data_IF_117402390127
#
_entry.id   IF_117402390127
#
_cell.length_a   1.000
_cell.length_b   1.000
_cell.length_c   1.000
_cell.angle_alpha   90.00
_cell.angle_beta   90.00
_cell.angle_gamma   90.00
#
_symmetry.space_group_name_H-M   'P 1'
#
loop_
_entity.id
_entity.type
_entity.pdbx_description
1 polymer ?
#
# COMPACT_ATOMS: atom_id res chain seq x y z
N UNK A 1 -26.68 -4.40 6.13
CA UNK A 1 -26.33 -5.58 4.97
C UNK A 1 -24.52 -5.77 5.04
N UNK A 2 -24.41 -6.42 5.39
CA UNK A 2 -22.97 -7.09 5.39
C UNK A 2 -22.42 -7.92 4.06
N UNK A 3 -21.46 -7.01 3.55
CA UNK A 3 -20.77 -7.20 2.12
C UNK A 3 -19.72 -8.33 2.66
N UNK A 4 -20.36 -9.60 2.37
CA UNK A 4 -19.71 -10.96 2.87
C UNK A 4 -20.44 -11.85 2.25
N UNK A 5 -21.31 -11.83 1.37
CA UNK A 5 -21.89 -13.16 0.32
C UNK A 5 -20.80 -13.43 -1.10
N UNK A 6 -19.55 -13.21 -1.13
CA UNK A 6 -18.93 -13.82 -1.68
C UNK A 6 -17.60 -13.81 -1.16
N UNK A 7 -17.43 -15.08 -1.25
CA UNK A 7 -15.94 -15.35 -0.02
C UNK A 7 -14.75 -14.91 -1.04
N UNK A 8 -14.52 -14.12 -1.18
CA UNK A 8 -13.43 -13.19 -2.39
C UNK A 8 -12.49 -12.85 -1.07
N UNK A 9 -11.40 -13.49 -0.45
CA UNK A 9 -10.41 -13.11 0.46
C UNK A 9 -9.76 -12.15 0.34
N UNK A 10 -9.02 -11.29 0.63
CA UNK A 10 -7.82 -10.16 0.27
C UNK A 10 -7.08 -10.08 1.70
N UNK A 11 -6.17 -10.11 1.47
CA UNK A 11 -4.98 -9.31 2.68
C UNK A 11 -4.00 -8.73 1.90
N UNK A 12 -3.81 -7.82 2.14
CA UNK A 12 -2.90 -6.40 1.52
C UNK A 12 -1.36 -6.68 2.76
N UNK A 13 -0.40 -6.48 1.18
CA UNK A 13 0.73 -6.88 2.46
C UNK A 13 1.16 -5.76 3.02
N UNK A 14 1.32 -5.62 4.12
CA UNK A 14 2.10 -4.31 4.91
C UNK A 14 3.42 -3.78 5.20
N UNK A 15 3.76 -2.81 4.94
CA UNK A 15 5.06 -2.10 5.04
C UNK A 15 6.17 -1.44 4.01
N UNK A 16 4.96 -1.28 2.39
CA UNK A 16 5.50 -1.42 1.43
C UNK A 16 5.26 0.19 1.02
N UNK A 17 6.64 0.82 1.50
CA UNK A 17 6.23 2.79 1.59
C UNK A 17 6.54 3.27 -0.08
N UNK A 18 5.51 3.47 -0.58
CA UNK A 18 5.65 4.04 -2.23
C UNK A 18 5.77 3.18 -3.52
N UNK A 19 5.30 1.43 -3.03
CA UNK A 19 5.90 1.00 -3.86
C UNK A 19 7.42 0.46 -4.00
N UNK A 20 8.20 0.82 -3.08
CA UNK A 20 9.44 0.71 -3.10
C UNK A 20 9.98 -0.61 -2.32
N UNK A 21 10.66 -1.67 -3.22
CA UNK A 21 11.05 -2.86 -2.76
C UNK A 21 12.50 -3.08 -2.34
N UNK A 22 12.75 -4.21 -1.99
CA UNK A 22 14.19 -4.70 -1.71
C UNK A 22 14.38 -6.32 -2.40
N UNK A 23 15.46 -6.51 -2.35
CA UNK A 23 15.40 -7.99 -2.93
C UNK A 23 15.11 -8.66 -1.18
N UNK A 24 15.51 -8.43 -0.23
CA UNK A 24 14.80 -9.11 1.10
C UNK A 24 13.32 -8.99 0.89
N UNK A 25 12.55 -7.99 0.99
CA UNK A 25 11.15 -7.61 0.50
C UNK A 25 10.59 -8.62 -0.66
N UNK A 26 11.27 -9.05 -1.93
CA UNK A 26 10.35 -9.52 -2.50
C UNK A 26 10.67 -10.98 -2.16
N UNK A 27 12.07 -11.25 -1.93
CA UNK A 27 12.20 -12.66 -1.50
C UNK A 27 11.17 -13.04 -0.14
N UNK A 28 10.85 -12.24 1.17
CA UNK A 28 9.71 -12.24 1.99
C UNK A 28 8.47 -12.56 1.31
N UNK A 29 7.99 -11.69 0.12
CA UNK A 29 6.75 -12.01 -0.71
C UNK A 29 6.56 -13.01 -1.44
N UNK A 30 8.05 -14.06 -1.53
CA UNK A 30 7.87 -14.61 -2.27
C UNK A 30 7.55 -16.17 -1.70
N UNK A 31 8.17 -16.17 -0.27
CA UNK A 31 8.74 -17.15 0.73
C UNK A 31 6.50 -17.26 1.14
N UNK A 32 5.89 -16.03 1.66
CA UNK A 32 5.09 -16.17 2.22
C UNK A 32 3.88 -16.53 0.82
N UNK A 33 3.75 -16.17 -0.31
CA UNK A 33 3.01 -17.00 -1.46
C UNK A 33 3.65 -18.20 -1.36
N UNK A 34 4.47 -18.83 -0.87
CA UNK A 34 4.85 -20.40 -1.31
C UNK A 34 4.08 -20.82 0.01
N UNK A 35 4.66 -20.82 1.26
CA UNK A 35 3.96 -21.38 2.31
C UNK A 35 2.57 -21.12 2.59
N UNK A 36 1.83 -20.17 2.22
CA UNK A 36 0.12 -20.19 2.38
C UNK A 36 -0.34 -20.79 1.10
N UNK A 37 0.50 -20.94 0.19
CA UNK A 37 0.25 -21.26 -1.53
C UNK A 37 -1.41 -20.31 -1.82
N UNK A 38 -0.47 -19.15 -2.08
CA UNK A 38 -1.70 -18.10 -2.25
C UNK A 38 -2.00 -18.28 -3.61
N UNK A 39 -3.67 -18.10 -3.90
CA UNK A 39 -3.75 -18.42 -5.66
C UNK A 39 -3.09 -17.08 -6.60
N UNK A 40 -3.47 -15.94 -6.15
CA UNK A 40 -3.56 -14.33 -6.75
C UNK A 40 -2.88 -13.20 -6.02
N UNK A 41 -1.59 -13.07 -6.56
CA UNK A 41 -1.43 -11.77 -5.63
C UNK A 41 -1.29 -10.90 -6.96
N UNK A 42 -1.99 -9.47 -6.60
CA UNK A 42 -2.18 -8.51 -7.15
C UNK A 42 -1.42 -6.87 -6.73
N UNK A 43 -0.65 -6.30 -7.88
CA UNK A 43 -0.07 -4.99 -7.78
C UNK A 43 -1.91 -4.34 -7.54
N UNK A 44 -1.80 -3.27 -7.22
CA UNK A 44 -2.74 -2.38 -6.84
C UNK A 44 -2.16 -1.00 -7.24
N UNK A 45 -3.33 -0.13 -7.19
CA UNK A 45 -2.66 0.93 -7.90
C UNK A 45 -2.69 2.33 -6.67
N UNK A 46 -2.29 1.82 -5.42
CA UNK A 46 -1.99 2.56 -4.37
C UNK A 46 -0.28 1.56 -3.72
N UNK A 47 -0.03 1.34 -5.75
CA UNK A 47 1.57 0.44 -5.39
C UNK A 47 2.09 -0.50 -4.20
N UNK A 48 0.93 -1.14 -4.35
CA UNK A 48 1.08 -2.45 -2.93
C UNK A 48 0.49 -3.56 -3.50
N UNK A 49 1.10 -5.15 -3.39
CA UNK A 49 0.37 -6.35 -3.15
C UNK A 49 -1.12 -6.30 -2.47
N UNK A 50 -1.59 -7.19 -2.84
CA UNK A 50 -2.79 -7.46 -2.29
C UNK A 50 -2.61 -9.24 -2.09
N UNK A 51 -3.03 -10.08 -1.79
CA UNK A 51 -3.15 -11.54 -1.62
C UNK A 51 -4.41 -12.09 -1.54
N UNK A 52 -5.14 -12.99 -2.85
CA UNK A 52 -6.54 -12.96 -3.34
C UNK A 52 -6.72 -14.39 -3.16
N UNK A 53 -7.69 -14.78 -2.43
CA UNK A 53 -8.22 -16.21 -3.03
C UNK A 53 -8.07 -17.33 -2.02
N UNK A 54 -7.37 -16.38 -0.86
CA UNK A 54 -7.01 -18.00 0.04
C UNK A 54 -9.02 -17.93 1.09
N UNK A 55 -8.42 -18.99 1.27
CA UNK A 55 -9.62 -19.72 2.54
C UNK A 55 -9.42 -18.78 4.15
N UNK A 56 -10.77 -18.61 4.23
CA UNK A 56 -11.13 -17.62 5.71
C UNK A 56 -9.97 -17.57 6.80
N UNK A 57 -9.81 -19.33 6.87
CA UNK A 57 -9.13 -19.96 7.89
C UNK A 57 -7.40 -19.66 7.56
N UNK A 58 -7.17 -19.54 6.47
CA UNK A 58 -5.53 -19.43 6.09
C UNK A 58 -5.31 -17.55 6.05
N UNK A 59 -6.73 -17.14 5.94
CA UNK A 59 -6.59 -15.39 5.95
C UNK A 59 -6.18 -15.00 7.10
N UNK A 60 -6.77 -15.79 8.40
CA UNK A 60 -6.69 -15.53 9.62
C UNK A 60 -5.22 -15.66 10.23
N UNK A 61 -4.65 -16.87 9.63
CA UNK A 61 -3.10 -17.40 9.93
C UNK A 61 -2.45 -16.30 9.26
N UNK A 62 -2.39 -15.98 7.82
CA UNK A 62 -1.76 -15.07 7.13
C UNK A 62 -1.92 -13.55 8.02
N UNK A 63 -2.68 -13.33 8.73
CA UNK A 63 -2.73 -11.51 8.96
C UNK A 63 -2.01 -11.71 10.44
N UNK A 64 -2.27 -12.66 10.72
CA UNK A 64 -1.38 -13.13 12.27
C UNK A 64 0.10 -12.94 12.31
N UNK A 65 0.31 -13.96 11.02
CA UNK A 65 1.79 -13.72 10.51
C UNK A 65 2.40 -12.32 10.24
N UNK A 66 1.33 -11.79 9.43
CA UNK A 66 1.53 -9.99 8.68
C UNK A 66 1.83 -8.81 10.22
N UNK A 67 1.26 -9.69 11.54
CA UNK A 67 1.06 -8.65 12.40
C UNK A 67 0.04 -7.83 12.06
N UNK A 68 -0.77 -7.84 11.15
CA UNK A 68 -1.98 -7.36 11.12
C UNK A 68 -3.08 -6.97 12.16
N UNK A 69 -3.29 -5.92 12.84
CA UNK A 69 -4.08 -5.26 13.58
C UNK A 69 -5.86 -6.07 13.19
N UNK A 70 -6.52 -6.63 14.76
CA UNK A 70 -7.66 -7.60 14.41
C UNK A 70 -8.61 -6.20 14.40
N UNK A 71 -9.01 -6.37 13.15
CA UNK A 71 -10.55 -5.00 12.85
C UNK A 71 -11.09 -4.66 11.67
N UNK A 72 -12.08 -4.02 11.30
CA UNK A 72 -11.92 -3.69 9.88
C UNK A 72 -10.77 -3.33 8.93
N UNK A 73 -11.02 -3.59 7.84
CA UNK A 73 -9.75 -3.74 7.30
C UNK A 73 -9.00 -2.31 7.33
N UNK A 74 -7.75 -2.37 7.70
CA UNK A 74 -6.54 -1.33 8.30
C UNK A 74 -6.09 -0.08 7.61
N UNK A 75 -7.62 0.44 7.31
CA UNK A 75 -7.42 1.10 6.19
C UNK A 75 -8.72 2.13 6.31
N UNK A 76 -9.70 1.89 7.16
CA UNK A 76 -10.62 2.92 7.52
C UNK A 76 -9.80 3.55 8.45
N UNK A 77 -10.38 4.98 8.30
CA UNK A 77 -10.26 5.98 9.57
C UNK A 77 -8.21 6.02 9.59
N UNK A 78 -7.51 6.29 8.64
CA UNK A 78 -6.12 6.39 8.60
C UNK A 78 -5.79 7.04 7.43
N UNK A 79 -4.31 7.26 7.15
CA UNK A 79 -3.98 7.84 6.07
C UNK A 79 -3.49 5.93 5.11
N UNK A 80 -4.29 5.70 4.06
CA UNK A 80 -4.58 5.10 3.73
C UNK A 80 -3.24 4.53 2.75
N UNK A 81 -2.54 5.10 2.14
CA UNK A 81 -1.67 5.05 1.00
C UNK A 81 -0.98 6.20 0.87
N UNK A 82 0.40 6.05 0.58
CA UNK A 82 0.71 7.09 0.17
C UNK A 82 1.71 6.73 -1.09
N UNK A 83 1.54 7.43 -2.15
CA UNK A 83 2.02 6.84 -3.65
C UNK A 83 2.94 8.10 -3.76
N UNK A 84 3.45 7.51 -4.47
CA UNK A 84 4.50 8.58 -4.98
C UNK A 84 5.53 7.63 -6.23
N UNK A 85 5.96 8.79 -7.09
CA UNK A 85 6.70 8.50 -8.75
C UNK A 85 8.39 7.52 -8.05
N UNK A 86 9.24 7.65 -9.12
CA UNK A 86 10.09 7.20 -9.22
C UNK A 86 10.89 8.94 -8.61
N UNK A 87 10.72 9.62 -8.87
CA UNK A 87 11.10 11.06 -8.31
C UNK A 87 12.32 11.66 -9.40
N UNK A 88 13.03 12.77 -9.10
CA UNK A 88 14.29 13.05 -9.39
C UNK A 88 15.72 12.41 -9.10
N UNK A 89 15.30 11.29 -8.45
CA UNK A 89 16.08 10.24 -8.13
C UNK A 89 16.44 8.94 -9.34
N UNK A 90 15.22 8.68 -10.24
CA UNK A 90 15.52 7.60 -11.42
C UNK A 90 14.90 8.27 -12.10
N UNK A 91 13.88 9.05 -12.72
CA UNK A 91 13.20 9.59 -13.13
C UNK A 91 13.75 11.00 -14.40
N UNK A 92 14.08 10.63 -15.93
CA UNK A 92 14.29 11.75 -16.38
C UNK A 92 13.43 12.80 -16.09
N UNK A 93 12.34 12.92 -16.41
CA UNK A 93 11.09 14.12 -16.14
C UNK A 93 11.03 14.79 -14.42
N UNK A 94 11.65 13.46 -13.62
CA UNK A 94 11.86 14.39 -11.89
C UNK A 94 12.46 15.38 -11.54
N UNK A 95 11.71 16.47 -11.51
CA UNK A 95 12.08 17.91 -10.55
C UNK A 95 12.32 17.90 -9.13
N UNK A 96 12.02 16.95 -8.22
CA UNK A 96 11.99 16.79 -6.77
C UNK A 96 12.10 15.36 -6.44
N UNK A 97 12.61 15.10 -5.18
CA UNK A 97 12.94 13.82 -4.94
C UNK A 97 11.33 13.47 -4.26
N UNK A 98 11.18 12.46 -5.14
CA UNK A 98 9.17 12.49 -4.49
C UNK A 98 9.03 10.90 -3.71
N UNK A 99 10.54 9.89 -3.22
CA UNK A 99 10.38 9.27 -2.76
C UNK A 99 11.11 9.59 -1.31
N UNK A 100 12.06 10.61 -0.80
CA UNK A 100 12.14 10.94 0.33
C UNK A 100 10.94 11.70 1.32
N UNK A 101 10.00 12.25 0.18
CA UNK A 101 8.65 13.21 0.44
C UNK A 101 8.00 11.99 1.03
N UNK A 102 7.65 10.85 0.27
CA UNK A 102 6.95 9.66 0.69
C UNK A 102 7.06 8.80 1.64
N UNK A 103 9.01 8.82 2.10
CA UNK A 103 9.20 8.21 3.28
C UNK A 103 9.06 8.75 4.45
N UNK A 104 9.32 10.33 4.33
CA UNK A 104 8.89 11.61 5.85
C UNK A 104 7.41 11.46 5.84
N UNK A 105 6.36 11.32 5.19
CA UNK A 105 4.81 11.36 5.08
C UNK A 105 4.26 9.94 5.57
N UNK A 106 5.12 8.69 5.15
CA UNK A 106 5.34 7.42 5.96
C UNK A 106 5.25 7.29 7.73
N UNK A 107 6.13 7.93 7.64
CA UNK A 107 6.93 8.09 9.28
C UNK A 107 6.04 9.14 10.21
N UNK A 108 5.79 10.25 9.76
CA UNK A 108 5.00 11.08 10.24
C UNK A 108 3.37 10.91 9.99
N UNK A 109 2.81 10.22 9.44
CA UNK A 109 1.62 9.73 9.70
C UNK A 109 1.03 8.12 10.43
N UNK A 110 2.66 7.70 11.18
CA UNK A 110 2.39 7.43 12.23
C UNK A 110 1.38 7.22 13.55
N UNK A 111 0.07 7.09 12.96
CA UNK A 111 -0.88 6.49 13.96
C UNK A 111 -1.45 7.59 14.86
N UNK A 112 -1.85 8.60 13.75
CA UNK A 112 -3.50 9.38 14.08
C UNK A 112 -4.94 9.19 13.51
N UNK A 113 -5.22 8.47 14.80
CA UNK A 113 -7.04 8.57 13.94
C UNK A 113 -7.72 9.57 13.43
N UNK A 114 -7.95 9.39 11.96
CA UNK A 114 -8.42 10.46 11.03
C UNK A 114 -9.59 9.76 11.29
N UNK A 115 -10.89 10.81 10.59
CA UNK A 115 -12.36 10.60 10.98
C UNK A 115 -12.89 9.46 9.58
N UNK A 116 -11.95 9.66 8.57
CA UNK A 116 -12.06 8.96 7.04
C UNK A 116 -10.52 8.72 6.93
N UNK A 117 -10.84 7.56 5.61
CA UNK A 117 -9.71 7.22 4.91
C UNK A 117 -9.39 8.44 4.23
N UNK A 118 -7.57 8.49 4.38
CA UNK A 118 -6.85 9.90 3.50
C UNK A 118 -6.30 8.99 2.77
N UNK A 119 -5.65 9.16 1.33
CA UNK A 119 -5.06 9.23 0.55
C UNK A 119 -4.22 9.90 -0.20
N UNK A 120 -2.77 9.78 0.45
CA UNK A 120 -1.52 11.07 -0.57
C UNK A 120 -1.24 10.38 -1.98
N UNK A 121 -1.06 11.55 -2.65
CA UNK A 121 -0.20 11.17 -4.00
C UNK A 121 0.88 12.42 -4.33
N UNK A 122 1.93 11.80 -5.01
CA UNK A 122 2.97 12.57 -4.52
C UNK A 122 3.39 12.57 -6.09
N UNK A 123 3.84 13.84 -6.89
CA UNK A 123 4.25 13.62 -8.30
C UNK A 123 5.82 14.83 -8.33
N UNK A 124 6.62 13.91 -8.51
CA UNK A 124 8.08 15.04 -8.55
C UNK A 124 7.29 16.26 -9.94
N UNK A 125 6.63 16.16 -10.68
CA UNK A 125 6.90 16.97 -12.09
C UNK A 125 5.36 17.24 -12.74
N UNK A 126 4.99 18.09 -13.44
CA UNK A 126 3.88 18.50 -13.81
C UNK A 126 2.68 17.04 -14.62
N UNK A 127 3.75 16.15 -15.34
CA UNK A 127 3.12 14.64 -15.83
C UNK A 127 1.94 13.93 -14.28
N UNK A 128 2.40 14.39 -13.70
CA UNK A 128 0.97 14.01 -12.25
C UNK A 128 0.31 12.45 -12.27
N UNK A 129 1.62 11.57 -12.72
CA UNK A 129 1.98 10.51 -12.66
C UNK A 129 1.11 9.40 -11.35
N UNK A 130 1.30 10.21 -10.21
CA UNK A 130 0.30 9.86 -9.41
C UNK A 130 -0.63 10.06 -8.80
N UNK A 131 -1.51 10.74 -9.73
CA UNK A 131 -2.79 11.09 -9.74
C UNK A 131 -2.84 12.40 -8.16
N UNK A 132 -2.02 13.15 -8.51
CA UNK A 132 -1.79 14.24 -7.21
C UNK A 132 -3.04 14.71 -6.73
N UNK A 133 -3.60 15.17 -8.10
CA UNK A 133 -4.84 16.29 -7.82
C UNK A 133 -6.24 15.53 -7.54
N UNK A 134 -6.40 14.39 -7.82
CA UNK A 134 -7.28 13.70 -7.79
C UNK A 134 -7.26 12.93 -5.70
N UNK A 135 -5.80 12.94 -5.48
CA UNK A 135 -5.39 12.35 -4.03
C UNK A 135 -6.25 13.72 -2.67
N UNK A 136 -6.78 12.67 -1.38
CA UNK A 136 -7.00 13.53 -0.80
C UNK A 136 -5.86 14.61 0.04
N UNK A 137 -4.98 14.50 -0.11
CA UNK A 137 -3.38 15.20 -0.09
C UNK A 137 -2.97 15.12 -1.48
N UNK A 138 -2.51 15.88 -2.49
CA UNK A 138 -1.34 16.18 -3.74
C UNK A 138 -0.55 16.74 -3.16
N UNK A 139 0.61 16.01 -3.94
CA UNK A 139 1.74 17.12 -4.04
C UNK A 139 2.57 17.00 -5.20
N UNK A 140 2.76 18.21 -6.01
CA UNK A 140 2.74 18.38 -7.35
C UNK A 140 4.04 19.18 -7.45
N UNK A 141 4.74 19.16 -8.77
CA UNK A 141 5.98 19.78 -8.48
C UNK A 141 6.07 20.51 -10.29
#
# INVERSE_FOLDING_TARGET
MSTQENHKTFCPMPGINAGTLTLADLERITDIVRRHNIPMVKVTGAQRFYFQGLAPEKLAELKKELNLPDGLPHTRNRVHYVQACPGSQWCRYGTRDTLAVARAIGELVLEGPLPYKVKVGISGCRMCCCESWMRDVGLAA
#
